data_IF_656708540262
#
_entry.id   IF_656708540262
#
_cell.length_a   1.000
_cell.length_b   1.000
_cell.length_c   1.000
_cell.angle_alpha   90.00
_cell.angle_beta   90.00
_cell.angle_gamma   90.00
#
_symmetry.space_group_name_H-M   'P 1'
#
loop_
_entity.id
_entity.type
_entity.pdbx_description
1 polymer ?
#
# COMPACT_ATOMS: atom_id res chain seq x y z
N UNK A 1 49.98 29.53 61.25
CA UNK A 1 50.35 31.08 60.42
C UNK A 1 51.80 30.49 59.52
N UNK A 2 51.95 30.08 58.42
CA UNK A 2 52.96 30.55 57.16
C UNK A 2 52.77 29.42 56.36
N UNK A 3 52.23 29.91 55.14
CA UNK A 3 52.31 29.35 53.95
C UNK A 3 53.70 29.00 52.88
N UNK A 4 53.95 28.46 51.95
CA UNK A 4 54.16 28.33 50.97
C UNK A 4 55.48 26.62 50.52
N UNK A 5 55.59 25.71 49.77
CA UNK A 5 55.18 26.12 48.10
C UNK A 5 55.41 25.06 47.69
N UNK A 6 55.06 24.48 46.21
CA UNK A 6 55.45 23.31 45.12
C UNK A 6 56.45 24.04 45.11
N UNK A 7 57.53 23.01 44.14
CA UNK A 7 57.36 22.50 42.86
C UNK A 7 57.91 20.76 42.23
N UNK A 8 57.52 20.17 41.37
CA UNK A 8 58.17 20.03 40.50
C UNK A 8 59.02 18.16 40.79
N UNK A 9 58.59 17.04 40.24
CA UNK A 9 59.23 16.58 38.94
C UNK A 9 60.27 15.79 38.68
N UNK A 10 59.35 14.70 38.76
CA UNK A 10 61.30 13.25 38.24
C UNK A 10 60.49 12.61 38.07
N UNK A 11 60.17 11.65 37.09
CA UNK A 11 61.08 10.10 36.42
C UNK A 11 60.27 10.19 34.85
N UNK A 12 61.69 10.29 34.06
CA UNK A 12 61.19 9.87 32.35
C UNK A 12 60.91 8.19 32.40
N UNK A 13 60.29 7.82 31.37
CA UNK A 13 60.65 6.34 30.84
C UNK A 13 59.51 6.74 29.32
N UNK A 14 60.54 5.80 28.66
CA UNK A 14 60.82 6.14 26.85
C UNK A 14 59.49 5.51 26.52
N UNK A 15 58.78 5.61 25.51
CA UNK A 15 57.93 4.64 24.62
C UNK A 15 58.63 3.61 23.97
N UNK A 16 57.69 2.55 23.22
CA UNK A 16 57.22 2.54 21.90
C UNK A 16 55.79 2.93 21.41
N UNK A 17 56.59 3.10 20.12
CA UNK A 17 55.42 3.33 19.05
C UNK A 17 54.51 2.20 18.93
N UNK A 18 53.53 2.15 18.97
CA UNK A 18 52.52 1.91 17.21
C UNK A 18 51.29 2.28 17.99
N UNK A 19 50.81 2.59 16.20
CA UNK A 19 50.27 3.84 15.55
C UNK A 19 48.76 3.11 15.62
N UNK A 20 47.88 3.89 16.14
CA UNK A 20 46.66 3.94 16.27
C UNK A 20 45.48 5.49 16.60
N UNK A 21 45.55 6.23 15.46
CA UNK A 21 44.41 7.30 14.91
C UNK A 21 43.08 6.71 15.72
N UNK A 22 42.92 6.93 16.92
CA UNK A 22 40.75 7.09 16.74
C UNK A 22 40.86 8.61 16.33
N UNK A 23 40.45 8.27 15.17
CA UNK A 23 39.48 9.45 14.29
C UNK A 23 38.05 8.50 14.73
N UNK A 24 37.23 9.17 16.01
CA UNK A 24 36.31 9.34 16.19
C UNK A 24 35.45 9.98 14.80
N UNK A 25 35.50 8.80 13.64
CA UNK A 25 34.37 8.73 12.75
C UNK A 25 32.70 8.76 13.62
N UNK A 26 32.05 9.59 14.20
CA UNK A 26 30.67 9.67 14.61
C UNK A 26 30.19 8.94 13.38
N UNK A 27 29.63 8.05 12.72
CA UNK A 27 28.77 7.67 11.69
C UNK A 27 27.29 7.98 12.38
N UNK A 28 27.05 9.34 11.72
CA UNK A 28 25.68 8.87 12.10
C UNK A 28 25.05 8.38 10.60
N UNK A 29 24.80 7.25 11.17
CA UNK A 29 24.51 6.12 10.35
C UNK A 29 23.11 7.05 10.41
N UNK A 30 22.62 7.62 9.02
CA UNK A 30 21.63 8.02 8.42
C UNK A 30 20.64 6.78 8.71
N UNK A 31 19.87 6.49 9.75
CA UNK A 31 18.81 6.34 10.12
C UNK A 31 17.58 6.75 9.02
N UNK A 32 17.64 6.18 7.41
CA UNK A 32 17.06 6.37 6.50
C UNK A 32 15.49 5.26 7.55
N UNK A 33 14.71 6.42 8.21
CA UNK A 33 13.31 5.80 8.58
C UNK A 33 13.02 5.38 7.14
N UNK A 34 12.75 4.32 6.76
CA UNK A 34 11.77 3.75 5.23
C UNK A 34 10.74 4.85 5.31
N UNK A 35 10.88 5.97 4.17
CA UNK A 35 10.05 6.65 3.39
C UNK A 35 8.57 5.81 3.62
N UNK A 36 7.68 6.40 4.68
CA UNK A 36 6.32 5.74 4.46
C UNK A 36 5.51 5.26 2.88
N UNK A 37 6.56 4.35 2.37
CA UNK A 37 5.33 4.19 1.33
C UNK A 37 4.54 3.49 1.64
N UNK A 38 2.90 3.39 2.04
CA UNK A 38 1.97 2.91 2.19
C UNK A 38 2.08 1.55 2.42
N UNK A 39 1.98 0.65 3.64
CA UNK A 39 2.15 -0.60 4.06
C UNK A 39 1.53 -1.16 3.40
N UNK A 40 2.00 -2.32 2.61
CA UNK A 40 1.13 -3.27 1.71
C UNK A 40 -0.10 -4.39 2.50
N UNK A 41 -1.06 -3.29 2.44
CA UNK A 41 -1.68 -4.13 3.56
C UNK A 41 -3.29 -4.58 2.23
N UNK A 42 -3.67 -5.61 2.39
CA UNK A 42 -5.09 -6.05 1.80
C UNK A 42 -6.56 -5.20 2.09
N UNK A 43 -7.66 -5.29 1.47
CA UNK A 43 -8.56 -5.05 1.81
C UNK A 43 -8.97 -5.40 3.44
N UNK A 44 -10.14 -4.93 3.88
CA UNK A 44 -10.69 -5.40 5.01
C UNK A 44 -11.60 -6.78 4.61
N UNK A 45 -11.29 -7.70 5.52
CA UNK A 45 -12.03 -9.11 5.42
C UNK A 45 -13.21 -8.91 6.36
N UNK A 46 -14.50 -9.65 6.25
CA UNK A 46 -15.20 -9.71 7.31
C UNK A 46 -15.96 -11.34 7.05
N UNK A 47 -15.75 -12.17 7.16
CA UNK A 47 -16.64 -13.08 7.00
C UNK A 47 -17.79 -14.08 7.74
N UNK A 48 -17.05 -13.64 9.52
CA UNK A 48 -18.11 -14.17 10.13
C UNK A 48 -18.92 -13.38 11.19
N UNK A 49 -20.02 -13.15 11.41
CA UNK A 49 -20.49 -12.56 12.35
C UNK A 49 -20.60 -13.19 13.76
N UNK A 50 -20.37 -12.34 14.90
CA UNK A 50 -20.51 -13.07 16.42
C UNK A 50 -21.49 -13.74 16.65
N UNK A 51 -22.07 -14.39 15.68
CA UNK A 51 -23.31 -15.40 16.12
C UNK A 51 -22.99 -16.54 16.53
N UNK A 52 -23.61 -17.73 17.30
CA UNK A 52 -23.17 -18.74 17.57
C UNK A 52 -21.61 -19.20 18.58
N UNK A 53 -21.11 -19.63 18.01
CA UNK A 53 -19.84 -19.19 18.84
C UNK A 53 -18.77 -18.35 19.05
N UNK A 54 -19.03 -17.42 18.62
CA UNK A 54 -17.58 -15.94 17.91
C UNK A 54 -17.94 -15.49 16.90
N UNK A 55 -16.62 -15.16 16.83
CA UNK A 55 -16.44 -14.31 15.42
C UNK A 55 -14.88 -15.18 14.90
N UNK A 56 -14.87 -15.63 14.03
CA UNK A 56 -14.04 -16.10 12.86
C UNK A 56 -13.07 -16.01 12.06
N UNK A 57 -12.64 -14.80 11.78
CA UNK A 57 -11.78 -14.45 10.76
C UNK A 57 -10.29 -15.49 10.22
N UNK A 58 -10.45 -16.75 10.09
CA UNK A 58 -9.65 -17.66 9.90
C UNK A 58 -8.77 -17.85 8.56
N UNK A 59 -7.88 -17.42 8.23
CA UNK A 59 -6.84 -17.14 7.29
C UNK A 59 -7.05 -18.61 5.77
N UNK A 60 -7.13 -19.66 6.27
CA UNK A 60 -7.63 -20.47 5.17
C UNK A 60 -9.13 -20.33 4.72
N UNK A 61 -10.22 -20.28 5.53
CA UNK A 61 -10.97 -20.37 5.27
C UNK A 61 -11.29 -18.51 4.44
N UNK A 62 -10.83 -17.55 4.80
CA UNK A 62 -10.34 -16.45 3.60
C UNK A 62 -10.46 -16.64 2.65
N UNK A 63 -8.82 -17.28 2.51
CA UNK A 63 -7.95 -17.67 1.53
C UNK A 63 -9.03 -18.65 0.20
N UNK A 64 -10.04 -19.35 0.87
CA UNK A 64 -10.86 -20.46 0.20
C UNK A 64 -12.22 -19.47 -0.32
N UNK A 65 -12.45 -18.42 -0.12
CA UNK A 65 -13.47 -17.39 -0.35
C UNK A 65 -12.55 -16.28 -1.47
N UNK A 66 -11.57 -16.10 -0.83
CA UNK A 66 -10.95 -14.82 -1.77
C UNK A 66 -9.67 -14.80 -2.34
N UNK A 67 -9.51 -16.03 -3.14
CA UNK A 67 -8.23 -16.54 -4.19
C UNK A 67 -7.38 -15.41 -4.89
N UNK A 68 -6.12 -15.60 -3.91
CA UNK A 68 -5.23 -14.58 -4.95
C UNK A 68 -5.03 -12.94 -4.08
N UNK A 69 -6.15 -12.55 -3.02
CA UNK A 69 -6.54 -11.21 -2.42
C UNK A 69 -6.11 -11.18 -1.18
N UNK A 70 -4.91 -12.43 -0.85
CA UNK A 70 -4.56 -12.29 0.38
C UNK A 70 -2.78 -13.00 -0.18
N UNK A 71 -1.94 -12.53 0.49
CA UNK A 71 -0.30 -13.22 0.19
C UNK A 71 -0.02 -14.33 0.39
N UNK A 72 0.47 -15.17 -0.09
CA UNK A 72 0.96 -16.91 0.73
C UNK A 72 1.80 -16.50 1.85
N UNK A 73 2.29 -15.58 2.30
CA UNK A 73 2.69 -15.20 3.53
C UNK A 73 2.39 -13.82 4.23
N UNK A 74 1.80 -13.71 4.63
CA UNK A 74 1.53 -12.34 5.28
C UNK A 74 2.48 -12.06 6.41
N UNK A 75 2.75 -10.99 6.65
CA UNK A 75 3.70 -10.69 7.87
C UNK A 75 3.34 -9.85 8.84
N UNK A 76 1.82 -9.86 8.70
CA UNK A 76 1.47 -9.54 10.14
C UNK A 76 -0.14 -8.99 9.72
N UNK A 77 -1.16 -9.12 10.28
CA UNK A 77 -2.39 -8.56 10.72
C UNK A 77 -3.12 -7.99 11.50
N UNK A 78 -4.08 -7.11 11.24
CA UNK A 78 -4.54 -5.79 11.88
C UNK A 78 -6.17 -5.95 11.90
N UNK A 79 -6.67 -6.29 12.74
CA UNK A 79 -8.06 -6.55 13.66
C UNK A 79 -8.22 -5.23 14.18
N UNK A 80 -9.97 -5.15 13.88
CA UNK A 80 -10.81 -3.95 14.20
C UNK A 80 -12.25 -4.33 14.25
N UNK A 81 -13.23 -4.01 15.47
CA UNK A 81 -14.59 -3.83 14.96
C UNK A 81 -15.13 -3.62 13.54
N UNK A 82 -16.09 -3.75 13.32
CA UNK A 82 -16.74 -3.17 12.09
C UNK A 82 -16.82 -1.14 12.34
N UNK A 83 -17.49 -0.59 13.97
CA UNK A 83 -17.41 0.66 13.66
C UNK A 83 -15.92 1.10 14.09
N UNK A 84 -14.88 0.35 13.38
CA UNK A 84 -13.33 0.97 13.24
C UNK A 84 -12.64 0.80 14.18
N UNK A 85 -13.14 0.27 15.67
CA UNK A 85 -12.33 0.52 17.08
C UNK A 85 -11.27 -0.65 17.03
N UNK A 86 -10.19 -0.24 17.54
CA UNK A 86 -8.67 -1.47 17.11
C UNK A 86 -9.09 -2.94 17.92
N UNK A 87 -8.68 -4.05 17.54
CA UNK A 87 -9.21 -5.07 18.62
C UNK A 87 -8.85 -4.43 19.93
N UNK A 88 -7.63 -4.56 19.72
CA UNK A 88 -6.14 -4.22 20.90
C UNK A 88 -7.13 -3.58 22.50
N UNK A 89 -8.07 -2.40 21.92
CA UNK A 89 -8.63 -1.86 22.96
C UNK A 89 -10.24 -2.07 23.05
N UNK A 90 -10.40 -2.93 22.67
CA UNK A 90 -11.85 -3.59 22.73
C UNK A 90 -11.59 -4.56 24.47
N UNK A 91 -10.98 -4.70 24.93
CA UNK A 91 -10.99 -5.15 26.07
C UNK A 91 -11.35 -6.91 26.14
N UNK A 92 -12.02 -7.31 25.11
CA UNK A 92 -11.93 -9.07 24.66
C UNK A 92 -10.96 -9.73 24.51
N UNK A 93 -11.24 -10.59 24.85
CA UNK A 93 -9.78 -11.89 25.23
C UNK A 93 -9.79 -12.46 23.39
N UNK A 94 -8.73 -12.81 22.73
CA UNK A 94 -8.59 -13.02 21.91
C UNK A 94 -8.15 -14.83 21.84
N UNK A 95 -8.44 -15.90 20.88
CA UNK A 95 -7.92 -17.17 20.60
C UNK A 95 -7.02 -17.07 20.16
N UNK A 96 -6.74 -16.13 18.67
CA UNK A 96 -6.22 -15.97 17.85
C UNK A 96 -6.30 -14.81 17.27
N UNK A 97 -4.71 -14.16 17.17
CA UNK A 97 -4.40 -13.41 16.11
C UNK A 97 -3.21 -13.07 15.62
N UNK A 98 -2.77 -13.99 14.56
CA UNK A 98 -2.02 -14.25 14.02
C UNK A 98 -2.11 -13.96 12.34
N UNK A 99 -0.79 -13.71 11.67
CA UNK A 99 -0.94 -13.32 10.23
C UNK A 99 -0.87 -14.90 9.99
N UNK A 100 -0.25 -16.00 10.40
CA UNK A 100 -0.46 -17.43 9.86
C UNK A 100 -1.70 -18.30 9.96
N UNK A 101 -2.27 -17.83 11.04
CA UNK A 101 -4.25 -17.84 11.10
C UNK A 101 -5.11 -17.34 11.44
N UNK A 102 -4.91 -16.57 11.22
CA UNK A 102 -6.07 -15.42 11.16
C UNK A 102 -5.91 -14.97 12.56
N UNK A 103 -7.53 -14.69 12.72
CA UNK A 103 -8.08 -13.63 14.08
C UNK A 103 -9.72 -14.95 14.26
N UNK A 104 -9.70 -14.66 15.93
CA UNK A 104 -10.55 -15.59 16.30
C UNK A 104 -11.07 -15.28 17.71
N UNK A 105 -12.40 -14.51 17.72
CA UNK A 105 -12.96 -13.78 19.36
C UNK A 105 -13.74 -15.37 19.67
N UNK A 106 -13.59 -15.77 20.90
CA UNK A 106 -14.68 -17.13 21.50
C UNK A 106 -15.26 -16.37 22.47
N UNK A 107 -16.87 -16.24 22.23
CA UNK A 107 -17.85 -16.00 22.74
C UNK A 107 -18.22 -16.58 24.17
N UNK A 108 -17.38 -17.82 25.01
CA UNK A 108 -17.28 -18.84 26.09
C UNK A 108 -16.26 -17.99 26.64
N UNK A 109 -14.86 -17.68 26.23
CA UNK A 109 -13.56 -16.51 26.47
C UNK A 109 -14.09 -15.17 27.35
N UNK A 110 -15.15 -14.53 26.39
CA UNK A 110 -15.73 -13.73 27.01
C UNK A 110 -16.62 -13.06 28.25
N UNK A 111 -15.81 -12.16 29.17
CA UNK A 111 -16.65 -11.93 30.18
C UNK A 111 -17.76 -11.10 30.39
N UNK A 112 -17.87 -10.89 29.37
CA UNK A 112 -19.71 -10.46 28.34
C UNK A 112 -20.02 -10.91 28.05
N UNK A 113 -19.73 -12.60 28.11
CA UNK A 113 -20.75 -13.66 27.32
C UNK A 113 -20.44 -13.27 25.66
N UNK A 114 -20.24 -12.56 24.85
CA UNK A 114 -20.16 -12.21 23.19
C UNK A 114 -19.03 -11.55 22.58
N UNK A 115 -18.70 -11.92 21.85
CA UNK A 115 -17.67 -11.40 20.71
C UNK A 115 -18.33 -10.02 19.99
N UNK A 116 -17.76 -8.92 20.20
CA UNK A 116 -17.72 -7.80 19.10
C UNK A 116 -17.55 -8.68 17.65
N UNK A 117 -18.10 -7.64 16.39
CA UNK A 117 -18.16 -7.82 15.48
C UNK A 117 -16.56 -7.38 14.42
N UNK A 118 -15.77 -8.27 13.86
CA UNK A 118 -14.74 -7.68 13.57
C UNK A 118 -14.43 -8.55 12.40
N UNK A 119 -13.90 -7.23 11.59
CA UNK A 119 -13.25 -7.44 10.45
C UNK A 119 -11.68 -7.82 10.48
N UNK A 120 -10.59 -8.15 9.50
CA UNK A 120 -9.08 -8.03 9.92
C UNK A 120 -8.53 -7.75 8.26
N UNK A 121 -7.51 -7.56 8.35
CA UNK A 121 -6.66 -7.36 7.22
C UNK A 121 -5.51 -7.53 6.88
N UNK A 122 -5.12 -8.36 5.94
CA UNK A 122 -3.60 -9.01 6.05
C UNK A 122 -2.47 -8.03 5.54
N UNK A 123 -1.15 -7.71 6.72
CA UNK A 123 0.42 -6.90 5.97
C UNK A 123 0.73 -8.02 5.45
N UNK A 124 1.25 -7.67 3.98
CA UNK A 124 1.85 -8.24 3.10
C UNK A 124 3.39 -8.06 2.68
N UNK A 125 4.67 -8.54 1.90
CA UNK A 125 5.13 -8.31 1.29
C UNK A 125 5.02 -7.00 0.42
N UNK A 126 5.97 -6.37 -0.03
CA UNK A 126 5.71 -5.33 -1.00
C UNK A 126 5.49 -5.92 -2.08
N UNK A 127 6.28 -6.72 -2.76
CA UNK A 127 6.14 -7.10 -3.72
C UNK A 127 4.72 -7.93 -4.51
N UNK A 128 3.74 -8.06 -3.03
CA UNK A 128 2.35 -8.03 -3.31
C UNK A 128 1.80 -7.08 -3.49
N UNK A 129 1.55 -5.59 -3.33
CA UNK A 129 0.93 -4.31 -3.86
C UNK A 129 1.76 -4.07 -5.05
N UNK A 130 3.23 -4.43 -5.74
CA UNK A 130 3.27 -4.13 -6.98
C UNK A 130 2.89 -4.88 -8.21
N UNK A 131 2.78 -5.79 -7.86
CA UNK A 131 2.54 -6.89 -9.51
C UNK A 131 1.64 -6.60 -10.02
N UNK A 132 0.76 -6.20 -9.83
CA UNK A 132 -1.00 -5.67 -10.80
C UNK A 132 -1.35 -4.82 -10.61
N UNK A 133 -1.27 -2.98 -10.91
CA UNK A 133 -1.91 -2.07 -10.83
C UNK A 133 -2.11 -2.01 -12.27
N UNK A 134 -4.00 -1.05 -12.04
CA UNK A 134 -4.70 -0.83 -13.11
C UNK A 134 -3.64 0.75 -13.95
N UNK A 135 -4.05 0.93 -14.86
CA UNK A 135 -4.19 2.48 -15.45
C UNK A 135 -4.20 3.35 -14.18
N UNK A 136 -3.97 4.87 -14.27
CA UNK A 136 -4.41 5.71 -13.50
C UNK A 136 -5.85 6.68 -14.00
N UNK A 137 -6.52 6.84 -13.23
CA UNK A 137 -8.06 7.15 -13.35
C UNK A 137 -8.31 8.37 -12.96
N UNK A 138 -8.78 9.31 -13.78
CA UNK A 138 -8.55 10.84 -13.25
C UNK A 138 -10.07 11.04 -14.15
N UNK A 139 -11.55 11.41 -13.36
CA UNK A 139 -12.82 11.16 -13.91
C UNK A 139 -13.77 12.55 -13.45
N UNK A 140 -13.45 13.12 -12.29
CA UNK A 140 -13.52 14.18 -11.85
C UNK A 140 -12.78 15.54 -11.35
N UNK A 141 -12.70 16.58 -11.80
CA UNK A 141 -12.07 17.26 -11.12
C UNK A 141 -12.27 18.09 -10.63
N UNK A 142 -11.64 18.69 -9.30
CA UNK A 142 -11.80 19.38 -8.47
C UNK A 142 -12.69 20.77 -8.56
N UNK A 143 -13.49 20.60 -9.49
CA UNK A 143 -14.73 21.60 -9.75
C UNK A 143 -15.71 21.45 -8.70
N UNK A 144 -16.91 22.38 -8.63
CA UNK A 144 -17.79 22.39 -7.69
C UNK A 144 -17.65 22.21 -6.38
N UNK A 145 -18.16 20.64 -5.53
CA UNK A 145 -17.67 20.15 -4.34
C UNK A 145 -16.51 20.00 -3.78
N UNK A 146 -15.70 19.48 -4.78
CA UNK A 146 -14.64 18.22 -4.64
C UNK A 146 -13.87 17.75 -6.00
N UNK A 147 -12.93 16.88 -5.29
CA UNK A 147 -12.58 15.65 -6.62
C UNK A 147 -13.19 14.05 -5.94
N UNK A 148 -13.61 13.52 -7.03
CA UNK A 148 -13.83 12.17 -6.70
C UNK A 148 -14.05 11.10 -7.06
N UNK A 149 -12.85 10.67 -7.00
CA UNK A 149 -12.13 9.15 -7.46
C UNK A 149 -13.01 8.12 -6.90
N UNK A 150 -14.38 7.96 -7.19
CA UNK A 150 -15.17 6.70 -6.29
C UNK A 150 -14.66 5.46 -7.22
N UNK A 151 -14.65 4.61 -6.14
CA UNK A 151 -14.74 3.26 -7.40
C UNK A 151 -16.05 2.73 -8.14
N UNK A 152 -17.04 2.83 -7.42
CA UNK A 152 -18.57 2.95 -8.12
C UNK A 152 -18.46 3.96 -9.34
N UNK A 153 -18.69 4.90 -9.69
CA UNK A 153 -18.23 5.75 -10.38
C UNK A 153 -17.04 5.24 -11.78
N UNK A 154 -15.72 4.49 -11.31
CA UNK A 154 -14.94 4.69 -12.35
C UNK A 154 -15.38 3.13 -12.58
N UNK A 155 -15.59 1.98 -11.90
CA UNK A 155 -16.07 0.66 -12.49
C UNK A 155 -17.01 0.92 -13.77
N UNK A 156 -17.97 2.33 -13.43
CA UNK A 156 -18.98 2.57 -14.53
C UNK A 156 -18.85 3.10 -15.15
N UNK A 157 -17.79 3.70 -15.62
CA UNK A 157 -17.00 4.73 -17.05
C UNK A 157 -15.91 3.79 -17.39
N UNK A 158 -15.03 2.98 -16.94
CA UNK A 158 -14.13 1.93 -16.98
C UNK A 158 -14.66 0.22 -17.09
N UNK A 159 -15.76 -0.38 -17.57
CA UNK A 159 -16.29 -1.34 -17.00
C UNK A 159 -15.09 -2.68 -17.59
N UNK A 160 -14.76 -3.55 -15.86
CA UNK A 160 -13.85 -4.41 -16.68
C UNK A 160 -12.44 -3.86 -16.15
N UNK A 161 -11.91 -2.86 -15.94
CA UNK A 161 -10.79 -2.55 -16.07
C UNK A 161 -10.07 -2.30 -14.31
N UNK A 162 -10.81 -2.69 -13.28
CA UNK A 162 -10.64 -2.58 -12.21
C UNK A 162 -11.24 -3.86 -11.73
N UNK A 163 -10.47 -4.46 -11.04
CA UNK A 163 -10.67 -5.76 -10.77
C UNK A 163 -11.94 -5.75 -9.43
N UNK A 164 -12.39 -6.69 -9.20
CA UNK A 164 -13.95 -6.38 -8.06
C UNK A 164 -13.72 -6.19 -6.43
N UNK A 165 -12.49 -6.53 -6.52
CA UNK A 165 -11.93 -6.53 -5.29
C UNK A 165 -10.48 -5.93 -5.29
N UNK A 166 -9.76 -4.70 -4.99
CA UNK A 166 -8.49 -3.97 -5.33
C UNK A 166 -8.26 -4.22 -3.82
N UNK A 167 -7.09 -4.71 -4.09
CA UNK A 167 -6.08 -4.67 -2.81
C UNK A 167 -5.71 -3.90 -2.23
N UNK A 168 -4.95 -2.55 -2.84
CA UNK A 168 -4.60 -0.84 -2.91
C UNK A 168 -5.03 -0.40 -3.93
N UNK A 169 -5.60 1.15 -2.79
CA UNK A 169 -5.23 2.09 -3.76
C UNK A 169 -4.20 3.03 -3.46
N UNK A 170 -3.95 3.79 -4.75
CA UNK A 170 -2.79 4.83 -4.42
C UNK A 170 -3.56 6.11 -5.08
N UNK A 171 -3.25 7.46 -4.66
CA UNK A 171 -3.40 8.49 -4.88
C UNK A 171 -2.97 9.47 -5.69
N UNK A 172 -2.79 9.90 -6.52
CA UNK A 172 -1.22 11.12 -6.42
C UNK A 172 -2.48 12.34 -7.87
N UNK A 173 -1.65 13.84 -7.06
CA UNK A 173 -1.94 15.14 -8.00
C UNK A 173 -1.65 15.01 -9.53
N UNK A 174 -2.46 15.32 -10.36
CA UNK A 174 -1.46 15.42 -11.37
C UNK A 174 -0.42 16.00 -11.98
N UNK A 175 0.35 16.55 -11.05
CA UNK A 175 1.76 16.73 -11.12
C UNK A 175 2.56 15.93 -10.03
N UNK A 176 2.04 14.92 -9.46
CA UNK A 176 2.59 13.59 -9.21
C UNK A 176 2.87 13.20 -7.70
N UNK A 177 1.73 14.68 -6.96
CA UNK A 177 2.40 14.52 -5.56
C UNK A 177 1.59 13.58 -5.05
N UNK A 178 1.82 13.11 -4.19
CA UNK A 178 1.54 11.22 -3.22
C UNK A 178 0.17 12.48 -2.40
N UNK A 179 -0.96 11.64 -2.19
CA UNK A 179 -2.02 12.80 -1.32
C UNK A 179 -1.79 12.78 -0.05
N UNK A 180 -1.29 11.71 0.47
CA UNK A 180 -0.52 11.96 1.97
C UNK A 180 -0.02 13.10 1.96
N UNK A 181 0.97 13.55 0.89
CA UNK A 181 2.37 14.34 0.88
C UNK A 181 1.60 15.92 1.38
N UNK A 182 0.42 15.59 0.43
CA UNK A 182 -0.57 16.93 0.18
C UNK A 182 -0.90 18.03 1.11
N UNK A 183 -1.16 17.68 2.20
CA UNK A 183 -1.93 18.45 3.47
C UNK A 183 -2.76 18.52 3.57
N UNK A 184 -3.47 17.90 2.55
CA UNK A 184 -5.45 17.88 2.48
C UNK A 184 -5.81 16.99 3.26
N UNK A 185 -7.60 17.38 3.77
CA UNK A 185 -8.04 16.33 4.51
C UNK A 185 -8.84 15.63 3.61
N UNK A 186 -8.45 14.38 3.74
CA UNK A 186 -8.71 13.19 2.23
C UNK A 186 -9.77 12.87 2.89
N UNK A 187 -11.37 12.87 2.80
CA UNK A 187 -12.40 12.38 3.63
C UNK A 187 -12.77 10.59 2.90
N UNK A 188 -12.41 10.10 2.30
CA UNK A 188 -11.97 8.55 2.12
C UNK A 188 -11.07 8.53 0.96
N UNK A 189 -10.30 7.32 1.12
CA UNK A 189 -9.31 6.59 0.78
C UNK A 189 -8.71 5.49 1.34
N UNK A 190 -9.93 4.49 0.53
CA UNK A 190 -9.43 3.19 0.48
C UNK A 190 -10.02 2.30 -0.33
N UNK A 191 -9.91 1.10 -0.65
CA UNK A 191 -10.88 0.10 -1.95
C UNK A 191 -11.92 0.33 -1.71
N UNK A 192 -13.12 0.52 -1.09
CA UNK A 192 -14.33 0.00 -1.35
C UNK A 192 -14.85 1.28 -1.69
N UNK A 193 -14.61 2.42 -1.23
CA UNK A 193 -15.55 3.94 -1.83
C UNK A 193 -14.79 4.57 -2.75
N UNK A 194 -13.18 4.17 -2.93
CA UNK A 194 -12.35 4.84 -3.52
C UNK A 194 -11.60 6.02 -2.95
N UNK A 195 -11.43 7.11 -3.99
CA UNK A 195 -10.97 8.59 -3.34
C UNK A 195 -11.74 9.51 -3.12
N UNK A 196 -11.99 10.34 -1.79
CA UNK A 196 -12.48 11.66 -1.76
C UNK A 196 -11.82 12.80 -1.59
N UNK A 197 -12.21 13.45 -1.95
CA UNK A 197 -11.77 15.10 -1.27
C UNK A 197 -13.02 15.89 -1.59
N UNK A 198 -13.39 17.15 -0.54
CA UNK A 198 -14.26 17.61 0.02
C UNK A 198 -14.06 19.38 0.18
N UNK A 199 -14.40 20.08 -1.03
CA UNK A 199 -13.98 21.78 -0.60
C UNK A 199 -14.30 21.81 1.02
N UNK A 200 -15.62 21.61 1.38
CA UNK A 200 -15.94 22.19 2.49
C UNK A 200 -14.86 21.72 3.99
N UNK A 201 -14.24 20.61 3.75
CA UNK A 201 -13.81 19.60 4.72
C UNK A 201 -12.17 20.14 4.43
N UNK A 202 -11.36 20.94 3.96
CA UNK A 202 -9.70 21.88 3.59
C UNK A 202 -10.27 22.93 4.56
N UNK A 203 -9.19 23.49 4.70
CA UNK A 203 -8.52 24.55 5.63
C UNK A 203 -9.57 26.02 5.09
N UNK A 204 -9.35 27.42 5.78
CA UNK A 204 -9.94 28.36 4.96
C UNK A 204 -9.61 28.50 3.83
N UNK A 205 -10.06 28.95 2.52
CA UNK A 205 -9.63 29.20 1.31
C UNK A 205 -8.43 28.34 0.21
N UNK A 206 -8.26 26.90 1.03
CA UNK A 206 -7.99 25.76 0.52
C UNK A 206 -9.25 24.77 -0.37
N UNK A 207 -8.88 24.41 -1.43
CA UNK A 207 -9.87 23.56 -2.56
C UNK A 207 -8.70 22.56 -2.78
N UNK A 208 -9.54 21.51 -2.83
CA UNK A 208 -9.08 20.20 -3.65
C UNK A 208 -8.23 20.11 -4.23
N UNK A 209 -6.84 19.45 -4.72
CA UNK A 209 -6.17 19.42 -5.87
C UNK A 209 -7.28 18.12 -6.54
N UNK A 210 -6.42 18.20 -7.84
CA UNK A 210 -6.80 17.61 -8.81
C UNK A 210 -6.25 16.09 -8.43
N UNK A 211 -6.65 15.25 -8.23
CA UNK A 211 -6.09 14.28 -8.34
C UNK A 211 -6.92 12.58 -9.24
N UNK A 212 -5.56 11.73 -8.83
CA UNK A 212 -5.98 10.49 -9.78
C UNK A 212 -5.47 9.02 -9.14
N UNK A 213 -6.20 8.27 -9.54
CA UNK A 213 -6.05 7.04 -8.63
C UNK A 213 -5.56 5.82 -9.63
N UNK A 214 -5.17 4.94 -8.92
CA UNK A 214 -4.43 4.05 -9.25
C UNK A 214 -4.11 2.53 -8.10
N UNK A 215 -5.26 1.24 -9.10
CA UNK A 215 -5.67 0.31 -7.97
C UNK A 215 -4.50 -1.02 -8.36
N UNK A 216 -4.44 -1.52 -6.74
CA UNK A 216 -3.88 -3.24 -7.53
C UNK A 216 -4.78 -3.94 -7.43
N UNK A 217 -4.08 -5.06 -7.99
CA UNK A 217 -5.59 -6.39 -8.34
C UNK A 217 -4.76 -7.62 -8.04
N UNK A 218 -5.38 -8.79 -7.91
CA UNK A 218 -4.82 -9.64 -7.94
C UNK A 218 -4.35 -9.94 -8.91
N UNK A 219 -2.80 -10.63 -9.30
CA UNK A 219 -2.03 -11.35 -10.31
C UNK A 219 -2.79 -11.91 -11.35
N UNK A 220 -4.49 -12.70 -11.14
CA UNK A 220 -5.11 -13.45 -11.91
C UNK A 220 -5.61 -12.59 -12.68
N UNK A 221 -6.65 -11.39 -12.23
CA UNK A 221 -7.00 -10.49 -12.74
C UNK A 221 -5.88 -10.17 -14.00
N UNK A 222 -4.67 -9.29 -13.79
CA UNK A 222 -3.91 -8.73 -14.77
C UNK A 222 -3.29 -10.04 -16.00
N UNK A 223 -3.23 -11.22 -15.55
CA UNK A 223 -2.84 -12.70 -16.18
C UNK A 223 -3.38 -13.01 -17.23
N UNK A 224 -5.12 -12.74 -16.99
CA UNK A 224 -6.57 -13.07 -17.87
C UNK A 224 -6.06 -12.92 -19.37
N UNK A 225 -5.37 -12.29 -19.48
CA UNK A 225 -4.70 -12.39 -21.18
C UNK A 225 -3.56 -11.42 -21.40
N UNK A 226 -2.51 -11.97 -22.02
CA UNK A 226 -1.08 -11.40 -22.20
C UNK A 226 -0.80 -12.24 -23.33
N UNK A 227 -0.54 -10.61 -24.59
CA UNK A 227 -0.17 -11.14 -25.57
C UNK A 227 1.62 -11.07 -25.60
N UNK A 228 1.76 -11.95 -26.91
CA UNK A 228 3.47 -11.80 -27.27
C UNK A 228 3.60 -10.12 -27.34
N UNK A 229 5.17 -10.21 -27.49
CA UNK A 229 5.61 -8.70 -27.47
C UNK A 229 5.22 -7.92 -29.22
N UNK A 230 4.81 -6.96 -29.21
CA UNK A 230 4.76 -6.40 -30.84
C UNK A 230 5.72 -5.42 -30.49
N UNK A 231 6.66 -5.40 -32.04
CA UNK A 231 7.43 -4.70 -32.54
C UNK A 231 6.93 -4.20 -34.04
N UNK A 232 6.64 -3.23 -34.10
CA UNK A 232 5.46 -2.67 -35.24
C UNK A 232 6.63 -1.73 -35.98
N UNK A 233 7.34 -1.07 -35.94
CA UNK A 233 8.43 -0.02 -36.53
C UNK A 233 9.42 -0.01 -36.38
N UNK A 234 10.79 0.29 -37.02
CA UNK A 234 11.47 0.82 -36.42
C UNK A 234 12.12 2.12 -36.04
N UNK A 235 12.88 2.25 -35.22
CA UNK A 235 12.60 4.04 -34.50
C UNK A 235 13.57 4.62 -35.30
N UNK A 236 12.75 5.60 -36.15
CA UNK A 236 13.15 6.28 -36.73
C UNK A 236 12.95 8.53 -36.04
N UNK A 237 13.05 9.10 -37.17
CA UNK A 237 13.33 10.73 -36.26
C UNK A 237 11.81 11.05 -35.87
N UNK A 238 10.89 9.87 -35.90
CA UNK A 238 10.01 10.80 -35.59
C UNK A 238 9.81 9.34 -34.00
N UNK A 239 10.16 8.74 -33.89
CA UNK A 239 10.26 7.72 -32.75
C UNK A 239 9.99 6.27 -33.47
N UNK A 240 9.41 5.49 -32.50
CA UNK A 240 9.10 4.29 -32.21
C UNK A 240 7.97 3.97 -31.71
N UNK A 241 6.93 3.53 -32.24
CA UNK A 241 6.05 3.78 -32.16
C UNK A 241 4.65 2.49 -32.02
N UNK A 242 4.64 1.53 -31.16
CA UNK A 242 3.40 0.06 -31.01
C UNK A 242 2.23 0.77 -30.52
N UNK A 243 1.53 1.58 -30.98
CA UNK A 243 0.58 2.22 -30.46
C UNK A 243 -0.88 1.48 -30.94
N UNK A 244 -1.74 1.25 -29.54
CA UNK A 244 -3.30 0.01 -29.55
C UNK A 244 -3.73 0.04 -30.75
N UNK A 245 -4.04 1.22 -31.82
CA UNK A 245 -5.14 1.35 -32.94
C UNK A 245 -4.21 0.67 -33.88
N UNK A 246 -3.08 0.94 -33.76
CA UNK A 246 -2.32 -0.18 -35.40
C UNK A 246 -1.79 -1.25 -35.03
N UNK A 247 -1.28 -1.42 -33.93
CA UNK A 247 -1.62 -2.81 -33.44
C UNK A 247 -3.09 -4.21 -33.81
N UNK A 248 -4.25 -3.46 -33.40
CA UNK A 248 -4.96 -3.94 -33.33
C UNK A 248 -5.53 -3.85 -35.20
N UNK A 249 -5.02 -3.04 -35.48
CA UNK A 249 -5.13 -3.21 -37.15
C UNK A 249 -4.04 -4.48 -37.90
N UNK A 250 -3.30 -4.58 -37.72
CA UNK A 250 -2.10 -5.58 -37.75
C UNK A 250 -2.32 -6.77 -37.46
N UNK A 251 -2.43 -6.58 -36.22
CA UNK A 251 -2.59 -8.02 -35.80
C UNK A 251 -4.09 -8.57 -35.05
N UNK A 252 -5.04 -8.41 -35.40
CA UNK A 252 -6.48 -8.34 -35.28
C UNK A 252 -6.70 -9.76 -34.82
N UNK A 253 -7.13 -9.54 -33.31
CA UNK A 253 -7.95 -11.17 -32.73
C UNK A 253 -5.85 -11.29 -31.46
N UNK A 254 -5.09 -10.78 -31.87
CA UNK A 254 -3.74 -11.12 -31.58
C UNK A 254 -3.51 -9.73 -30.19
N UNK A 255 -4.31 -8.90 -30.44
CA UNK A 255 -4.61 -8.01 -28.43
C UNK A 255 -5.71 -8.25 -28.32
N UNK A 256 -5.20 -8.39 -26.65
CA UNK A 256 -6.30 -8.87 -25.72
C UNK A 256 -7.66 -7.30 -25.94
N UNK A 257 -9.21 -7.89 -26.14
CA UNK A 257 -9.91 -7.18 -26.38
C UNK A 257 -9.72 -5.95 -25.70
N UNK A 258 -9.84 -5.86 -24.39
CA UNK A 258 -10.09 -5.14 -23.40
C UNK A 258 -8.32 -5.15 -22.59
N UNK A 259 -7.33 -4.14 -23.20
CA UNK A 259 -5.81 -4.68 -22.55
C UNK A 259 -6.05 -3.43 -21.56
N UNK A 260 -5.91 -3.52 -19.76
CA UNK A 260 -5.74 -3.16 -18.90
C UNK A 260 -4.32 -2.50 -18.66
N UNK A 261 -3.51 -3.10 -19.00
CA UNK A 261 -2.19 -2.82 -18.53
C UNK A 261 -1.04 -2.94 -20.36
N UNK A 262 0.24 -2.03 -20.13
CA UNK A 262 1.08 -2.19 -21.55
C UNK A 262 2.25 -2.35 -20.45
N UNK A 263 3.16 -3.14 -20.93
CA UNK A 263 4.44 -3.37 -21.00
C UNK A 263 5.59 -3.39 -22.37
N UNK A 264 6.24 -2.31 -21.85
CA UNK A 264 7.26 -1.43 -22.95
C UNK A 264 8.78 -2.47 -22.63
N UNK A 265 9.64 -2.91 -23.23
CA UNK A 265 10.87 -3.10 -23.48
C UNK A 265 11.58 -3.36 -24.75
N UNK A 266 13.46 -2.70 -24.40
CA UNK A 266 13.51 -2.54 -25.75
C UNK A 266 14.18 -4.19 -26.49
N UNK A 267 14.52 -4.35 -27.75
CA UNK A 267 14.75 -5.30 -28.57
C UNK A 267 16.03 -6.04 -27.42
N UNK A 268 16.74 -5.08 -26.80
CA UNK A 268 18.45 -5.59 -25.66
C UNK A 268 17.84 -6.24 -25.12
N UNK A 269 16.88 -6.00 -24.41
CA UNK A 269 15.98 -6.58 -23.01
C UNK A 269 16.13 -5.75 -21.83
#
# INVERSE_FOLDING_TARGET
MKRLASPSLGQTSTLPNTMGKLQNLILVALLVLPTEGSRCTTYWFDRDDPSGKGDYEILSELRKEYPGEICAQPIGIEAETLEGQPASTTGQIFKLSSPSEGFACVNQDQKGGFCQDYKVRFICPPDFCSACKTQWFDRDDPSGHGDFETLAELRREYPDQICPRPIQIEARTLSGVLASETGQNISKFDTTVGFVCVHAHQKPLQFCHDYKVQFTCPESFCSTCKTQWFDRDDPSGHGDYETLAELRKEYPNQICQNPIRIEARTLSG
#
